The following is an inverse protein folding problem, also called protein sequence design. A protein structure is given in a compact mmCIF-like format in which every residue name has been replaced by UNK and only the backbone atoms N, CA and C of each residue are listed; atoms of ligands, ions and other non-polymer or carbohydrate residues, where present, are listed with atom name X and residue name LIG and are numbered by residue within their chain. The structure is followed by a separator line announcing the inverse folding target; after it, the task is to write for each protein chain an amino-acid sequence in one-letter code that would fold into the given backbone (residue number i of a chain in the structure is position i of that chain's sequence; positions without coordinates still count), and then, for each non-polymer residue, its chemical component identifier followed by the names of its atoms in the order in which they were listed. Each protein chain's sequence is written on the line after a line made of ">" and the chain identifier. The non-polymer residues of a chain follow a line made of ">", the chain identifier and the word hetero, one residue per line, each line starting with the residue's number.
data_IF_108648554515
#
_entry.id   IF_108648554515
#
_cell.length_a   1.000
_cell.length_b   1.000
_cell.length_c   1.000
_cell.angle_alpha   90.00
_cell.angle_beta   90.00
_cell.angle_gamma   90.00
#
_symmetry.space_group_name_H-M   'P 1'
#
loop_
_entity.id
_entity.type
_entity.pdbx_description
1 polymer ?
#
# COMPACT_ATOMS: atom_id res chain seq x y z
N UNK A 1 -4.56 52.94 9.69
CA UNK A 1 -3.89 52.31 9.90
C UNK A 1 -3.60 50.87 10.35
N UNK A 2 -4.85 50.18 10.59
CA UNK A 2 -5.20 49.37 11.81
C UNK A 2 -5.87 48.46 11.24
N UNK A 3 -5.78 47.31 9.88
CA UNK A 3 -6.39 45.98 9.55
C UNK A 3 -5.77 45.30 9.48
N UNK A 4 -4.14 45.33 9.60
CA UNK A 4 -3.69 43.80 9.50
C UNK A 4 -3.46 42.75 10.98
N UNK A 5 -4.03 43.10 12.06
CA UNK A 5 -4.03 42.48 13.48
C UNK A 5 -4.33 40.82 12.82
N UNK A 6 -6.01 40.59 12.55
CA UNK A 6 -6.72 39.49 12.03
C UNK A 6 -5.77 38.22 11.68
N UNK A 7 -4.76 38.79 10.20
CA UNK A 7 -4.43 37.56 9.46
C UNK A 7 -2.75 37.17 10.18
N UNK A 8 -2.38 37.81 11.04
CA UNK A 8 -1.11 37.59 11.94
C UNK A 8 -1.32 36.64 13.25
N UNK A 9 -2.76 36.63 13.84
CA UNK A 9 -2.91 35.36 14.96
C UNK A 9 -3.53 34.39 13.99
N UNK A 10 -3.96 34.16 12.93
CA UNK A 10 -4.00 32.62 12.13
C UNK A 10 -2.91 32.23 11.75
N UNK A 11 -1.32 32.98 12.50
CA UNK A 11 -0.10 32.58 11.81
C UNK A 11 0.34 32.72 13.11
N UNK A 12 0.23 32.01 14.59
CA UNK A 12 0.53 31.56 15.13
C UNK A 12 1.22 30.30 14.98
N UNK A 13 2.49 29.62 14.23
CA UNK A 13 2.70 28.64 14.30
C UNK A 13 2.49 27.46 14.95
N UNK A 14 1.82 26.60 15.19
CA UNK A 14 1.40 25.79 15.72
C UNK A 14 3.03 25.29 16.34
N UNK A 15 3.07 24.75 18.06
CA UNK A 15 4.39 24.39 18.32
C UNK A 15 4.88 23.72 17.81
N UNK A 16 3.91 22.45 16.66
CA UNK A 16 4.84 21.81 15.63
C UNK A 16 5.53 22.59 14.45
N UNK A 17 5.19 23.04 13.92
CA UNK A 17 5.74 24.01 12.76
C UNK A 17 7.17 24.52 13.23
N UNK A 18 6.82 25.05 14.75
CA UNK A 18 7.96 25.53 15.08
C UNK A 18 9.19 24.74 14.95
N UNK A 19 8.72 23.75 15.50
CA UNK A 19 10.22 22.34 15.43
C UNK A 19 10.38 21.86 14.28
N UNK A 20 9.47 22.09 13.21
CA UNK A 20 10.22 21.74 11.49
C UNK A 20 11.10 22.78 11.50
N UNK A 21 10.90 24.07 11.25
CA UNK A 21 11.36 25.35 11.16
C UNK A 21 12.95 25.19 11.88
N UNK A 22 12.96 24.71 13.42
CA UNK A 22 14.43 24.87 14.22
C UNK A 22 15.29 23.87 13.07
N UNK A 23 14.72 22.42 12.87
CA UNK A 23 15.61 21.25 12.40
C UNK A 23 16.13 21.67 10.67
N UNK A 24 15.31 22.36 10.27
CA UNK A 24 15.20 23.34 9.12
C UNK A 24 16.72 24.43 8.82
N UNK A 25 16.56 25.08 10.48
CA UNK A 25 17.88 26.05 10.31
C UNK A 25 18.92 25.76 11.22
N UNK A 26 19.05 24.79 12.26
CA UNK A 26 19.22 24.10 13.37
C UNK A 26 19.65 22.93 13.67
N UNK A 27 18.97 22.21 12.86
CA UNK A 27 19.19 20.53 13.38
C UNK A 27 20.69 19.86 14.52
N UNK A 28 21.64 20.61 14.15
CA UNK A 28 22.93 20.30 15.04
C UNK A 28 23.09 21.22 16.04
N UNK A 29 22.14 22.17 16.41
CA UNK A 29 22.18 22.77 18.21
C UNK A 29 21.27 22.06 19.20
N UNK A 30 20.69 21.18 18.36
CA UNK A 30 20.10 20.31 19.42
C UNK A 30 20.79 19.07 19.70
N UNK A 31 20.90 18.54 20.79
CA UNK A 31 21.54 16.98 21.44
C UNK A 31 19.99 16.01 21.04
N UNK A 32 20.66 15.10 20.40
CA UNK A 32 20.00 13.84 20.14
C UNK A 32 19.14 13.52 20.80
N UNK A 33 19.58 13.60 22.11
CA UNK A 33 18.74 13.19 23.38
C UNK A 33 17.06 14.14 23.51
N UNK A 34 17.05 15.04 23.11
CA UNK A 34 16.40 15.87 23.33
C UNK A 34 15.39 15.63 22.10
N UNK A 35 15.77 15.25 20.70
CA UNK A 35 15.22 15.41 19.48
C UNK A 35 14.64 13.47 20.29
N UNK A 36 15.41 13.05 20.78
CA UNK A 36 14.28 11.57 20.91
C UNK A 36 13.24 11.85 22.43
N UNK A 37 13.19 12.80 23.23
CA UNK A 37 12.35 13.08 23.91
C UNK A 37 11.17 13.91 22.84
N UNK A 38 11.41 14.58 22.37
CA UNK A 38 10.52 15.47 21.48
C UNK A 38 9.34 14.62 20.46
N UNK A 39 10.23 13.46 20.16
CA UNK A 39 9.83 11.85 19.57
C UNK A 39 8.37 11.64 20.23
N UNK A 40 9.36 10.92 21.85
CA UNK A 40 8.14 10.77 22.40
C UNK A 40 7.25 11.27 22.74
N UNK A 41 6.88 12.83 23.09
CA UNK A 41 6.08 13.86 23.15
C UNK A 41 5.01 13.98 21.96
N UNK A 42 5.62 13.87 20.54
CA UNK A 42 4.94 13.85 19.73
C UNK A 42 3.93 12.51 19.49
N UNK A 43 4.61 11.48 20.35
CA UNK A 43 3.52 10.22 20.13
C UNK A 43 2.21 10.44 20.87
N UNK A 44 2.29 11.10 22.01
CA UNK A 44 1.08 11.48 22.47
C UNK A 44 0.06 13.20 21.61
N UNK A 45 0.83 13.28 20.71
CA UNK A 45 0.37 14.24 19.61
C UNK A 45 -0.59 13.57 18.63
N UNK A 46 0.04 12.33 18.21
CA UNK A 46 -0.77 11.72 17.34
C UNK A 46 -2.32 10.85 17.90
N UNK A 47 -2.92 11.55 19.28
CA UNK A 47 -3.50 10.86 19.75
C UNK A 47 -5.23 11.66 19.67
N UNK A 48 -4.30 13.26 19.16
CA UNK A 48 -5.23 14.11 19.13
C UNK A 48 -6.62 14.20 18.55
N UNK A 49 -7.81 14.60 18.51
CA UNK A 49 -8.54 14.30 17.64
C UNK A 49 -8.86 15.47 16.29
N UNK A 50 -8.24 16.32 16.45
CA UNK A 50 -8.11 16.93 15.24
C UNK A 50 -6.53 16.13 14.19
N UNK A 51 -7.54 16.18 13.04
CA UNK A 51 -6.68 15.70 11.91
C UNK A 51 -5.48 16.42 11.65
N UNK A 52 -5.05 17.96 11.79
CA UNK A 52 -4.59 18.41 11.39
C UNK A 52 -3.48 18.94 12.09
N UNK A 53 -3.47 18.32 13.73
CA UNK A 53 -2.98 18.25 14.77
C UNK A 53 -1.75 16.85 14.00
N UNK A 54 -2.51 15.42 13.68
CA UNK A 54 -1.61 14.42 13.47
C UNK A 54 -1.14 14.70 12.50
N UNK A 55 -1.68 15.44 11.21
CA UNK A 55 -0.67 15.31 10.43
C UNK A 55 0.79 16.14 10.25
N UNK A 56 0.53 17.14 11.57
CA UNK A 56 1.35 17.88 11.94
C UNK A 56 2.47 17.27 12.15
N UNK A 57 2.26 16.47 13.71
CA UNK A 57 2.75 15.76 14.33
C UNK A 57 3.80 14.87 13.38
N UNK A 58 2.94 13.74 12.31
CA UNK A 58 3.82 13.13 11.49
C UNK A 58 4.87 13.79 10.38
N UNK A 59 4.27 15.02 9.63
CA UNK A 59 5.54 15.44 9.18
C UNK A 59 6.92 16.05 10.12
N UNK A 60 6.59 16.54 11.83
CA UNK A 60 7.75 16.39 12.65
C UNK A 60 8.43 14.97 12.79
N UNK A 61 7.47 14.46 12.72
CA UNK A 61 8.64 12.86 12.71
C UNK A 61 9.52 12.92 11.60
N UNK A 62 9.20 13.34 10.68
CA UNK A 62 10.18 12.99 9.24
C UNK A 62 11.41 14.59 9.76
N UNK A 63 10.62 15.32 10.13
CA UNK A 63 12.66 16.18 10.35
C UNK A 63 13.43 15.53 11.44
N UNK A 64 12.79 15.26 12.42
CA UNK A 64 13.46 14.66 13.56
C UNK A 64 14.47 13.35 12.88
N UNK A 65 13.55 12.55 12.12
CA UNK A 65 14.12 11.48 11.63
C UNK A 65 15.17 11.67 10.64
N UNK A 66 15.37 12.76 9.76
CA UNK A 66 16.42 13.14 8.91
C UNK A 66 17.34 13.86 9.98
N UNK A 67 17.34 14.45 11.20
CA UNK A 67 18.17 15.28 11.99
C UNK A 67 18.69 14.39 12.73
N UNK A 68 18.29 12.74 13.27
CA UNK A 68 18.98 12.06 14.14
C UNK A 68 19.38 10.83 13.50
N UNK A 69 18.51 10.47 12.40
CA UNK A 69 18.34 9.14 11.84
C UNK A 69 17.20 8.57 11.68
N UNK A 70 16.53 7.28 10.96
CA UNK A 70 15.56 6.95 11.11
C UNK A 70 15.67 5.85 12.24
N UNK A 71 16.93 5.03 11.98
CA UNK A 71 17.35 4.21 13.27
C UNK A 71 16.97 3.78 14.65
N UNK A 72 17.03 5.13 15.35
CA UNK A 72 16.63 5.33 16.46
C UNK A 72 15.09 6.06 17.05
N UNK A 73 14.48 6.24 15.61
CA UNK A 73 13.23 7.08 15.77
C UNK A 73 12.14 5.00 15.54
N UNK A 74 12.98 4.97 15.07
CA UNK A 74 11.60 3.83 14.43
C UNK A 74 11.47 2.60 15.25
N UNK A 75 12.48 2.47 16.36
CA UNK A 75 11.92 0.96 17.40
C UNK A 75 11.05 1.37 18.16
N UNK A 76 11.24 3.30 18.08
CA UNK A 76 9.87 3.63 19.21
C UNK A 76 8.60 3.57 18.75
N UNK A 77 8.29 3.84 17.31
CA UNK A 77 7.26 4.04 16.64
C UNK A 77 6.76 2.50 16.88
N UNK A 78 7.57 1.82 15.97
CA UNK A 78 7.17 0.22 16.27
C UNK A 78 6.71 -0.51 17.29
N UNK A 79 7.49 0.30 18.85
CA UNK A 79 7.16 -0.41 19.78
C UNK A 79 5.41 0.03 20.50
N UNK A 80 4.61 1.24 19.43
CA UNK A 80 3.57 2.03 19.71
C UNK A 80 2.89 0.95 19.13
N UNK A 81 3.06 0.14 17.99
CA UNK A 81 2.32 -0.28 17.57
C UNK A 81 1.32 -1.76 18.14
N UNK A 82 1.93 -1.63 19.67
CA UNK A 82 1.49 -3.13 20.10
C UNK A 82 0.14 -1.99 21.21
N UNK A 83 0.00 -0.81 21.11
CA UNK A 83 -1.07 -0.40 21.27
C UNK A 83 -2.54 -0.38 21.17
N UNK A 84 -3.30 -1.18 21.93
CA UNK A 84 -4.58 -1.33 21.98
C UNK A 84 -6.00 -0.84 20.88
N UNK A 85 -5.44 0.77 20.60
CA UNK A 85 -6.63 1.46 20.40
C UNK A 85 -5.86 1.71 18.81
N UNK A 86 -6.93 1.50 18.14
CA UNK A 86 -6.86 1.67 16.62
C UNK A 86 -6.49 2.76 15.76
N UNK A 87 -6.92 4.26 16.09
CA UNK A 87 -6.50 5.26 15.76
C UNK A 87 -4.86 5.40 15.89
N UNK A 88 -4.50 4.88 17.09
CA UNK A 88 -3.19 5.27 17.35
C UNK A 88 -2.05 4.58 16.96
N UNK A 89 -2.71 3.24 15.54
CA UNK A 89 -1.92 2.24 15.52
C UNK A 89 -2.05 2.54 13.82
N UNK A 90 -3.21 3.34 13.02
CA UNK A 90 -2.93 3.92 11.70
C UNK A 90 -2.02 5.02 12.10
N UNK A 91 -2.22 6.21 13.27
CA UNK A 91 -1.35 7.49 12.74
C UNK A 91 0.02 7.02 12.92
N UNK A 92 0.54 5.79 13.75
CA UNK A 92 1.87 5.50 13.45
C UNK A 92 2.09 4.75 12.15
N UNK A 93 1.57 4.00 12.02
CA UNK A 93 1.81 3.60 10.30
C UNK A 93 1.75 4.47 9.48
N UNK A 94 1.09 5.52 9.68
CA UNK A 94 1.36 6.31 8.46
C UNK A 94 2.67 7.14 9.01
N UNK A 95 3.08 7.58 10.16
CA UNK A 95 4.35 8.10 10.74
C UNK A 95 5.79 7.18 9.78
N UNK A 96 5.31 6.04 10.05
CA UNK A 96 7.07 5.39 9.59
C UNK A 96 6.74 5.20 8.03
N UNK A 97 5.84 5.19 7.53
CA UNK A 97 5.66 5.14 6.08
C UNK A 97 6.55 6.42 5.75
N UNK A 98 5.78 7.86 6.35
CA UNK A 98 6.57 9.03 5.78
C UNK A 98 8.08 9.18 6.27
N UNK A 99 8.56 8.45 7.44
CA UNK A 99 9.98 7.90 7.53
C UNK A 99 10.42 7.37 6.56
N UNK A 100 9.85 6.62 6.26
CA UNK A 100 10.65 5.88 4.99
C UNK A 100 10.76 6.20 3.51
N UNK A 101 9.67 7.63 3.40
CA UNK A 101 9.64 8.20 2.68
C UNK A 101 11.03 9.19 2.62
N UNK A 102 10.84 9.58 3.24
CA UNK A 102 12.42 10.64 3.48
C UNK A 102 13.54 10.33 4.08
N UNK A 103 13.76 9.24 4.68
CA UNK A 103 15.29 7.83 4.76
C UNK A 103 15.25 6.97 4.26
N UNK A 104 14.63 7.03 2.76
CA UNK A 104 14.57 5.64 2.05
C UNK A 104 14.25 4.48 1.84
N UNK A 105 13.68 4.02 1.48
CA UNK A 105 12.69 2.60 2.27
C UNK A 105 13.78 1.30 2.86
N UNK A 106 15.10 1.76 2.17
CA UNK A 106 15.97 0.28 2.54
C UNK A 106 16.20 0.34 4.14
N UNK A 107 16.44 1.33 4.60
CA UNK A 107 16.20 1.41 6.72
C UNK A 107 15.07 0.56 7.04
N UNK A 108 13.94 1.29 6.44
CA UNK A 108 12.76 0.69 7.31
C UNK A 108 11.91 -0.50 6.66
N UNK A 109 12.26 -1.14 5.64
CA UNK A 109 12.06 -2.11 5.21
C UNK A 109 12.31 -3.59 5.87
N UNK A 110 13.75 -3.69 5.81
CA UNK A 110 14.29 -4.82 6.93
C UNK A 110 13.71 -4.72 8.38
N UNK A 111 13.84 -3.66 8.80
CA UNK A 111 13.35 -3.59 10.44
C UNK A 111 11.53 -3.81 10.28
N UNK A 112 10.90 -3.35 9.28
CA UNK A 112 9.42 -3.82 9.62
C UNK A 112 9.35 -5.18 8.76
N UNK A 113 10.28 -6.26 8.08
CA UNK A 113 10.03 -7.64 8.01
C UNK A 113 10.75 -8.30 9.38
N UNK A 114 11.65 -7.88 9.94
CA UNK A 114 11.51 -7.85 11.10
C UNK A 114 10.78 -8.11 12.39
N UNK A 115 9.72 -6.77 12.47
CA UNK A 115 9.05 -7.19 13.29
C UNK A 115 7.77 -8.08 13.02
N UNK A 116 7.31 -8.56 11.59
CA UNK A 116 6.29 -9.03 10.95
C UNK A 116 6.11 -10.27 11.72
N UNK A 117 7.84 -11.22 11.74
CA UNK A 117 8.11 -12.55 12.43
C UNK A 117 7.53 -12.46 13.92
N UNK A 118 7.30 -10.94 14.50
CA UNK A 118 6.29 -11.97 16.04
C UNK A 118 5.21 -11.85 15.68
N UNK A 119 4.72 -13.16 16.45
CA UNK A 119 3.57 -13.60 16.35
C UNK A 119 2.61 -12.69 17.17
N UNK A 120 2.42 -11.41 17.32
CA UNK A 120 1.85 -10.74 18.09
C UNK A 120 0.77 -10.37 16.57
N UNK A 121 -0.52 -10.82 16.50
CA UNK A 121 -1.06 -10.09 15.28
C UNK A 121 -1.52 -8.55 15.14
N UNK A 122 -1.94 -8.11 15.93
CA UNK A 122 -1.87 -6.64 15.97
C UNK A 122 -0.84 -6.05 15.57
N UNK A 123 0.47 -6.35 15.74
CA UNK A 123 1.57 -5.82 15.16
C UNK A 123 1.94 -6.45 13.53
N UNK A 124 1.89 -7.31 13.78
CA UNK A 124 1.30 -7.90 11.98
C UNK A 124 0.65 -7.03 10.89
N UNK A 125 -0.71 -6.67 11.35
CA UNK A 125 -1.63 -6.14 10.81
C UNK A 125 -0.94 -4.37 11.15
N UNK A 126 -0.56 -3.79 11.80
CA UNK A 126 -0.09 -3.10 11.90
C UNK A 126 1.62 -2.62 10.92
N UNK A 127 2.46 -3.56 10.83
CA UNK A 127 3.25 -3.62 9.81
C UNK A 127 2.46 -3.98 8.03
N UNK A 128 1.57 -4.50 8.01
CA UNK A 128 1.28 -4.70 6.84
C UNK A 128 0.34 -3.54 6.37
N UNK A 129 -0.41 -2.90 7.28
CA UNK A 129 -0.71 -1.70 6.86
C UNK A 129 0.30 0.20 6.56
N UNK A 130 1.51 -0.02 7.34
CA UNK A 130 2.56 0.36 7.44
C UNK A 130 3.10 0.40 5.74
N UNK A 131 3.72 -0.91 5.47
CA UNK A 131 3.68 -1.12 4.27
C UNK A 131 2.92 -0.88 2.63
N UNK A 132 1.50 -1.16 3.11
CA UNK A 132 0.76 -0.31 2.32
C UNK A 132 0.90 1.54 2.29
N UNK A 133 0.66 2.09 3.01
CA UNK A 133 1.29 3.52 3.09
C UNK A 133 2.94 3.60 2.35
N UNK A 134 3.71 2.91 2.95
CA UNK A 134 4.79 3.26 1.99
C UNK A 134 4.85 3.09 0.41
N UNK A 135 4.10 2.15 0.46
CA UNK A 135 4.27 1.65 -1.35
C UNK A 135 3.25 2.85 -1.88
N UNK A 136 2.69 3.42 -1.22
CA UNK A 136 1.86 4.21 -1.90
C UNK A 136 2.57 5.56 -1.63
N UNK A 137 3.59 5.78 -1.09
CA UNK A 137 4.45 7.20 -0.67
C UNK A 137 5.52 7.22 -1.79
N UNK A 138 6.32 5.76 -2.00
CA UNK A 138 7.59 5.74 -2.93
C UNK A 138 6.87 5.65 -4.19
N UNK A 139 6.16 5.57 -4.96
CA UNK A 139 5.51 5.30 -5.97
C UNK A 139 6.77 4.44 -7.05
N UNK A 140 7.38 5.35 -8.04
CA UNK A 140 7.83 4.24 -8.90
C UNK A 140 9.37 3.83 -8.03
N UNK A 141 9.55 4.16 -7.09
CA UNK A 141 11.24 3.61 -6.40
C UNK A 141 11.03 2.10 -6.05
N UNK A 142 9.62 1.84 -6.07
CA UNK A 142 9.33 0.59 -5.16
C UNK A 142 9.62 -0.52 -5.86
N UNK A 143 10.13 -0.38 -7.85
CA UNK A 143 10.71 -1.76 -8.62
C UNK A 143 12.30 -2.10 -7.81
N UNK A 144 12.69 -1.89 -6.68
CA UNK A 144 13.68 -1.88 -6.28
C UNK A 144 13.81 -3.03 -5.23
N UNK A 145 12.60 -2.76 -4.93
CA UNK A 145 11.96 -3.55 -3.51
C UNK A 145 10.85 -4.78 -3.49
N UNK A 146 10.23 -4.81 -4.40
CA UNK A 146 9.42 -5.30 -5.00
C UNK A 146 9.79 -6.81 -4.64
N UNK A 147 10.75 -7.28 -5.35
CA UNK A 147 11.72 -8.99 -4.69
C UNK A 147 11.52 -9.20 -3.45
N UNK A 148 11.95 -8.24 -2.59
CA UNK A 148 12.44 -8.39 -1.17
C UNK A 148 10.99 -8.59 -0.02
N UNK A 149 10.05 -7.84 -0.86
CA UNK A 149 8.62 -7.86 -0.19
C UNK A 149 7.76 -8.46 -0.61
N UNK A 150 7.81 -9.63 -1.70
CA UNK A 150 7.29 -10.60 -2.37
C UNK A 150 6.69 -12.26 -1.30
N UNK A 151 7.71 -12.37 -0.64
CA UNK A 151 7.55 -13.62 0.62
C UNK A 151 6.94 -13.07 1.85
N UNK A 152 6.85 -11.77 2.22
CA UNK A 152 5.86 -10.76 3.42
C UNK A 152 4.75 -11.40 2.97
N UNK A 153 4.83 -10.75 1.74
CA UNK A 153 3.08 -10.74 1.25
C UNK A 153 2.50 -12.00 0.66
N UNK A 154 3.38 -13.16 -0.22
CA UNK A 154 2.89 -14.45 0.16
C UNK A 154 2.46 -14.90 1.10
N UNK A 155 3.17 -14.69 2.56
CA UNK A 155 2.45 -15.07 3.48
C UNK A 155 1.16 -14.42 3.92
N UNK A 156 1.48 -13.25 4.06
CA UNK A 156 -0.35 -12.09 4.25
C UNK A 156 -1.50 -12.62 3.50
N UNK A 157 -1.23 -13.18 2.23
CA UNK A 157 -2.18 -13.39 1.02
C UNK A 157 -2.77 -15.12 1.42
N UNK A 158 -2.00 -15.62 2.13
CA UNK A 158 -2.21 -16.67 2.27
C UNK A 158 -3.00 -17.19 4.22
N UNK A 159 -3.11 -16.15 5.12
CA UNK A 159 -3.19 -16.12 5.97
C UNK A 159 -4.22 -16.79 6.63
N UNK A 160 -5.18 -17.08 7.39
CA UNK A 160 -6.57 -17.69 7.98
C UNK A 160 -7.15 -15.83 7.87
N UNK A 161 -6.55 -14.66 8.76
CA UNK A 161 -6.98 -13.66 9.14
C UNK A 161 -7.58 -12.56 7.42
N UNK A 162 -8.66 -12.24 7.55
CA UNK A 162 -9.45 -11.62 6.94
C UNK A 162 -8.57 -10.17 6.70
N UNK A 163 -8.16 -9.59 7.67
CA UNK A 163 -7.37 -8.43 7.52
C UNK A 163 -6.31 -8.12 7.21
N UNK A 164 -5.35 -9.40 7.43
CA UNK A 164 -4.56 -9.42 6.84
C UNK A 164 -4.61 -9.55 4.68
N UNK A 165 -5.18 -10.86 4.00
CA UNK A 165 -5.48 -10.89 3.51
C UNK A 165 -6.00 -8.80 3.08
N UNK A 166 -6.96 -8.76 3.49
CA UNK A 166 -7.46 -7.17 2.86
C UNK A 166 -6.41 -6.25 2.68
N UNK A 167 -5.33 -6.13 4.12
CA UNK A 167 -4.54 -4.99 3.88
C UNK A 167 -2.80 -5.62 2.78
N UNK A 168 -3.26 -6.84 2.66
CA UNK A 168 -1.80 -7.51 1.56
C UNK A 168 -2.51 -7.25 0.49
N UNK A 169 -3.64 -7.17 -0.18
CA UNK A 169 -4.23 -6.41 -1.58
C UNK A 169 -4.05 -4.84 -1.58
N UNK A 170 -4.46 -4.62 -0.45
CA UNK A 170 -4.12 -2.75 -0.58
C UNK A 170 -2.63 -2.70 -0.83
N UNK A 171 -1.64 -3.29 -0.42
CA UNK A 171 -0.44 -3.32 -0.27
C UNK A 171 0.17 -3.51 -1.75
N UNK A 172 -0.85 -5.12 -2.29
CA UNK A 172 -0.44 -5.34 -3.75
C UNK A 172 -1.18 -4.27 -5.10
N UNK A 173 -2.09 -3.16 -4.53
CA UNK A 173 -2.45 -2.54 -5.62
C UNK A 173 -1.51 -1.60 -5.12
N UNK A 174 -1.17 -0.77 -4.42
CA UNK A 174 -0.15 0.24 -4.62
C UNK A 174 1.20 0.24 -4.97
N UNK A 175 1.68 -1.24 -5.03
CA UNK A 175 2.75 -1.69 -5.60
C UNK A 175 2.51 -2.20 -7.16
N UNK A 176 1.85 -2.49 -7.89
CA UNK A 176 1.24 -2.49 -8.39
C UNK A 176 1.40 -1.30 -9.52
N UNK A 177 0.12 -0.50 -9.04
CA UNK A 177 0.49 0.97 -9.99
C UNK A 177 1.75 1.63 -9.58
N UNK A 178 2.47 1.41 -8.90
CA UNK A 178 3.98 2.39 -8.59
C UNK A 178 5.17 1.60 -9.51
N UNK A 179 5.09 0.32 -10.31
CA UNK A 179 5.97 -0.72 -10.83
C UNK A 179 5.31 -0.28 -12.14
N UNK A 180 4.03 -0.34 -12.63
CA UNK A 180 3.18 0.11 -14.17
C UNK A 180 4.70 0.61 -15.14
N UNK A 181 5.31 -0.29 -16.11
CA UNK A 181 6.15 -0.07 -16.91
C UNK A 181 7.12 -0.36 -16.82
N UNK A 182 7.88 -0.34 -15.43
CA UNK A 182 9.30 -0.56 -15.39
C UNK A 182 9.77 -1.86 -15.16
N UNK A 183 9.21 -3.03 -15.46
CA UNK A 183 9.45 -4.26 -16.31
C UNK A 183 9.66 -4.98 -14.99
N UNK A 184 9.31 -5.21 -13.74
CA UNK A 184 8.76 -6.22 -13.03
C UNK A 184 7.68 -6.91 -13.06
N UNK A 185 6.94 -7.74 -14.24
CA UNK A 185 5.66 -8.08 -14.59
C UNK A 185 5.96 -9.41 -14.16
N UNK A 186 7.04 -9.84 -13.73
CA UNK A 186 7.32 -11.44 -13.16
C UNK A 186 6.94 -11.49 -11.76
N UNK A 187 7.35 -10.59 -11.05
CA UNK A 187 7.00 -10.65 -9.33
C UNK A 187 5.70 -10.02 -9.18
N UNK A 188 4.93 -9.31 -10.33
CA UNK A 188 3.35 -8.66 -10.04
C UNK A 188 3.04 -10.14 -10.34
N UNK A 189 3.57 -10.75 -11.65
CA UNK A 189 2.40 -12.15 -12.04
C UNK A 189 2.40 -13.10 -10.85
N UNK A 190 3.25 -13.53 -9.98
CA UNK A 190 3.63 -13.90 -8.88
C UNK A 190 2.36 -13.51 -7.92
N UNK A 191 2.69 -12.05 -7.63
CA UNK A 191 1.78 -11.85 -6.48
C UNK A 191 0.44 -12.60 -6.76
N UNK A 192 -0.51 -11.70 -8.51
CA UNK A 192 -1.56 -11.84 -9.20
C UNK A 192 -1.98 -13.50 -8.48
N UNK A 193 -0.74 -14.96 -8.62
CA UNK A 193 -1.63 -16.21 -7.96
C UNK A 193 -1.81 -15.54 -6.83
N UNK A 194 -1.43 -15.23 -5.85
CA UNK A 194 -1.51 -15.48 -4.54
C UNK A 194 -3.35 -14.49 -4.01
N UNK A 195 -3.36 -13.37 -5.18
CA UNK A 195 -4.44 -12.61 -5.29
C UNK A 195 -5.57 -13.34 -5.49
N UNK A 196 -5.11 -13.96 -7.00
CA UNK A 196 -6.61 -14.94 -6.93
C UNK A 196 -7.64 -15.65 -6.57
N UNK A 197 -6.92 -16.34 -5.59
CA UNK A 197 -7.99 -17.05 -5.49
C UNK A 197 -8.96 -16.39 -3.90
N UNK A 198 -8.57 -15.42 -3.65
CA UNK A 198 -9.53 -14.67 -2.81
C UNK A 198 -10.35 -13.95 -3.42
N UNK A 199 -11.09 -14.08 -4.43
CA UNK A 199 -11.88 -13.55 -5.42
C UNK A 199 -13.43 -14.25 -4.68
N UNK A 200 -13.24 -15.87 -4.51
CA UNK A 200 -13.85 -16.44 -3.85
C UNK A 200 -14.72 -16.32 -2.18
N UNK A 201 -13.92 -14.81 -1.80
CA UNK A 201 -14.49 -14.28 -0.28
C UNK A 201 -15.42 -13.94 -0.35
N UNK A 202 -16.19 -14.07 0.79
CA UNK A 202 -17.44 -13.43 0.46
C UNK A 202 -17.77 -11.75 1.65
N UNK A 203 -16.91 -11.88 2.26
CA UNK A 203 -16.75 -10.45 2.78
C UNK A 203 -16.68 -8.96 1.90
N UNK A 204 -17.33 -8.33 1.74
CA UNK A 204 -17.29 -7.15 0.98
C UNK A 204 -15.99 -5.81 1.42
N UNK A 205 -15.35 -5.68 1.90
CA UNK A 205 -14.09 -5.25 2.13
C UNK A 205 -12.88 -6.02 1.42
N UNK A 206 -13.11 -7.21 1.80
CA UNK A 206 -12.02 -8.01 1.27
C UNK A 206 -11.93 -8.32 -0.62
N UNK A 207 -13.51 -8.08 -0.57
CA UNK A 207 -13.18 -8.36 -2.20
C UNK A 207 -13.13 -7.14 -3.03
N UNK A 208 -13.68 -5.90 -2.18
CA UNK A 208 -13.16 -4.94 -2.77
C UNK A 208 -11.98 -4.66 -2.71
N UNK A 209 -11.09 -5.03 -1.82
CA UNK A 209 -9.02 -4.45 -2.03
C UNK A 209 -9.10 -5.75 -3.10
N UNK A 210 -9.78 -6.71 -3.01
CA UNK A 210 -9.14 -7.45 -4.37
C UNK A 210 -9.68 -7.53 -5.83
N UNK A 211 -10.40 -6.33 -5.85
CA UNK A 211 -10.93 -6.43 -7.44
C UNK A 211 -10.19 -5.26 -7.56
N UNK A 212 -10.24 -4.20 -6.73
CA UNK A 212 -8.97 -3.04 -6.83
C UNK A 212 -7.37 -3.53 -6.86
N UNK A 213 -7.04 -4.78 -6.45
CA UNK A 213 -5.70 -5.30 -6.60
C UNK A 213 -5.70 -5.85 -7.83
N UNK A 214 -6.42 -6.41 -8.49
CA UNK A 214 -6.82 -7.05 -9.81
C UNK A 214 -6.78 -6.02 -10.42
N UNK A 215 -7.54 -5.15 -10.56
CA UNK A 215 -7.29 -4.15 -11.50
C UNK A 215 -6.41 -3.32 -11.55
N UNK A 216 -5.21 -2.50 -10.49
CA UNK A 216 -4.32 -2.27 -10.64
C UNK A 216 -3.12 -3.43 -11.47
N UNK A 217 -3.60 -4.91 -10.83
CA UNK A 217 -2.70 -5.24 -11.46
C UNK A 217 -2.75 -5.87 -13.71
N UNK A 218 -4.11 -5.36 -13.92
CA UNK A 218 -4.29 -5.55 -15.29
C UNK A 218 -3.75 -3.82 -15.79
N UNK A 219 -3.60 -3.10 -15.32
CA UNK A 219 -2.60 -1.84 -15.89
C UNK A 219 -1.41 -2.04 -15.67
N UNK A 220 -0.92 -2.45 -14.73
CA UNK A 220 0.68 -3.12 -14.64
C UNK A 220 1.23 -4.36 -15.60
N UNK A 221 0.07 -5.50 -15.92
CA UNK A 221 0.76 -6.46 -16.89
C UNK A 221 0.07 -6.27 -18.07
N UNK A 222 -0.87 -5.49 -17.99
CA UNK A 222 -1.65 -5.79 -19.40
C UNK A 222 -2.75 -6.63 -19.32
N UNK A 223 -4.04 -6.28 -20.08
CA UNK A 223 -5.09 -7.43 -19.65
C UNK A 223 -5.18 -8.68 -20.40
N UNK A 224 -4.13 -9.04 -21.28
CA UNK A 224 -4.17 -10.45 -21.68
C UNK A 224 -3.71 -11.62 -20.36
N UNK A 225 -2.60 -10.39 -20.05
CA UNK A 225 -2.31 -11.65 -18.46
C UNK A 225 -3.86 -11.64 -17.27
N UNK A 226 -4.07 -11.09 -17.53
CA UNK A 226 -5.12 -11.19 -16.04
C UNK A 226 -6.58 -11.77 -17.25
N UNK A 227 -6.61 -11.93 -18.46
CA UNK A 227 -7.80 -12.42 -19.41
C UNK A 227 -7.86 -14.31 -18.97
N UNK A 228 -5.91 -14.39 -19.20
CA UNK A 228 -5.77 -15.93 -18.98
C UNK A 228 -6.29 -16.30 -17.91
N UNK A 229 -6.21 -15.80 -16.96
CA UNK A 229 -6.30 -16.36 -15.24
C UNK A 229 -7.80 -16.52 -15.26
N UNK A 230 -9.02 -15.28 -15.81
CA UNK A 230 -10.05 -15.48 -15.87
C UNK A 230 -10.40 -16.93 -16.50
N UNK A 231 -10.08 -16.93 -18.01
CA UNK A 231 -10.45 -18.02 -18.48
C UNK A 231 -10.47 -19.46 -18.32
N UNK A 232 -9.39 -19.61 -17.36
CA UNK A 232 -9.01 -20.71 -16.63
C UNK A 232 -10.02 -20.95 -15.36
N UNK A 233 -10.57 -19.78 -14.64
CA UNK A 233 -12.02 -19.88 -13.83
C UNK A 233 -12.92 -20.04 -14.35
N UNK A 234 -13.39 -19.65 -15.83
CA UNK A 234 -14.70 -19.89 -16.53
C UNK A 234 -14.53 -21.33 -16.64
N UNK A 235 -14.04 -22.31 -16.77
CA UNK A 235 -13.93 -23.73 -17.65
C UNK A 235 -14.35 -24.65 -16.25
N UNK A 236 -14.77 -23.76 -14.90
CA UNK A 236 -15.17 -24.76 -14.09
C UNK A 236 -16.51 -24.62 -14.27
N UNK A 237 -16.85 -26.33 -13.72
CA UNK A 237 -18.38 -27.18 -14.12
C UNK A 237 -19.76 -25.79 -13.42
N UNK A 238 -20.76 -25.76 -13.83
CA UNK A 238 -21.67 -24.66 -13.57
C UNK A 238 -22.22 -24.93 -12.04
N UNK A 239 -21.64 -25.83 -11.09
CA UNK A 239 -22.05 -25.64 -10.08
C UNK A 239 -21.07 -25.00 -8.41
N UNK A 240 -20.16 -24.68 -8.86
CA UNK A 240 -19.83 -23.62 -7.98
C UNK A 240 -20.55 -22.62 -8.38
N UNK A 241 -21.18 -21.58 -7.46
CA UNK A 241 -21.22 -20.17 -7.17
C UNK A 241 -20.58 -19.24 -8.32
N UNK A 242 -20.83 -18.84 -9.47
CA UNK A 242 -19.96 -18.34 -10.11
C UNK A 242 -19.83 -17.26 -8.96
N UNK A 243 -18.87 -16.99 -8.50
CA UNK A 243 -18.43 -16.11 -7.62
C UNK A 243 -19.08 -14.67 -7.58
N UNK A 244 -19.53 -13.56 -7.07
CA UNK A 244 -20.10 -12.27 -7.40
C UNK A 244 -18.13 -11.49 -7.94
N UNK A 245 -17.84 -11.86 -7.38
CA UNK A 245 -16.40 -11.41 -7.73
C UNK A 245 -15.80 -11.63 -8.57
N UNK A 246 -15.93 -12.92 -9.48
CA UNK A 246 -15.73 -12.89 -10.95
C UNK A 246 -16.30 -12.55 -11.96
N UNK A 247 -17.82 -12.13 -11.89
CA UNK A 247 -18.35 -11.46 -12.87
C UNK A 247 -17.93 -10.18 -12.65
N UNK A 248 -17.85 -9.49 -11.57
CA UNK A 248 -17.45 -8.50 -11.28
C UNK A 248 -15.79 -7.84 -11.50
N UNK A 249 -14.73 -9.15 -11.20
CA UNK A 249 -13.66 -8.87 -12.34
C UNK A 249 -13.54 -9.41 -13.64
N UNK A 250 -14.34 -9.77 -14.20
CA UNK A 250 -14.75 -9.54 -15.57
C UNK A 250 -15.52 -8.40 -16.22
N UNK A 251 -16.43 -7.49 -15.37
CA UNK A 251 -17.06 -6.34 -15.80
C UNK A 251 -15.87 -5.40 -15.96
N UNK A 252 -14.63 -5.33 -14.66
CA UNK A 252 -14.28 -4.32 -14.85
C UNK A 252 -13.09 -4.68 -15.92
N UNK A 253 -12.59 -5.70 -16.12
CA UNK A 253 -11.76 -6.33 -17.36
C UNK A 253 -12.37 -5.65 -18.53
N UNK A 254 -13.79 -5.72 -18.68
CA UNK A 254 -14.29 -5.05 -19.81
C UNK A 254 -14.48 -3.64 -19.70
N UNK A 255 -14.43 -2.77 -18.25
CA UNK A 255 -14.29 -1.31 -18.13
C UNK A 255 -13.30 -0.59 -18.01
N UNK A 256 -12.11 -0.93 -18.25
CA UNK A 256 -11.24 -0.91 -18.42
C UNK A 256 -10.18 -0.87 -19.53
N UNK A 257 -11.21 -2.13 -20.20
CA UNK A 257 -11.43 -2.78 -21.68
C UNK A 257 -12.28 -1.69 -22.36
N UNK A 258 -11.49 -0.35 -22.21
CA UNK A 258 -11.85 0.71 -23.54
C UNK A 258 -10.88 0.22 -24.88
N UNK A 259 -9.62 -0.93 -24.09
CA UNK A 259 -9.57 -1.49 -25.43
C UNK A 259 -9.75 -3.02 -25.99
N UNK A 260 -10.96 -3.06 -26.39
CA UNK A 260 -12.08 -4.14 -26.31
C UNK A 260 -11.06 -4.97 -27.70
N UNK A 261 -10.46 -4.31 -28.18
CA UNK A 261 -9.12 -4.94 -29.77
C UNK A 261 -8.04 -5.36 -28.44
N UNK A 262 -7.80 -5.59 -27.43
CA UNK A 262 -6.69 -6.39 -26.45
C UNK A 262 -7.05 -7.48 -26.44
N UNK A 263 -7.99 -8.08 -25.63
CA UNK A 263 -8.79 -9.13 -25.31
C UNK A 263 -9.18 -10.05 -26.75
N UNK A 264 -9.23 -9.43 -28.08
CA UNK A 264 -9.61 -10.06 -29.36
C UNK A 264 -8.85 -11.74 -29.37
N UNK A 265 -7.45 -11.78 -28.80
CA UNK A 265 -6.82 -12.67 -29.65
C UNK A 265 -7.48 -13.72 -28.15
N UNK A 266 -8.20 -14.36 -28.39
CA UNK A 266 -8.43 -15.76 -27.39
C UNK A 266 -9.06 -16.90 -28.82
N UNK A 267 -8.61 -17.83 -28.09
CA UNK A 267 -8.31 -19.39 -29.04
C UNK A 267 -10.26 -20.04 -29.07
N UNK A 268 -10.60 -20.82 -29.69
CA UNK A 268 -12.12 -21.20 -29.81
C UNK A 268 -11.86 -22.33 -28.81
N UNK A 269 -13.65 -22.72 -28.66
CA UNK A 269 -13.81 -24.11 -27.91
C UNK A 269 -14.24 -24.82 -29.20
N UNK A 270 -13.88 -26.40 -29.09
CA UNK A 270 -14.42 -27.49 -29.57
C UNK A 270 -15.32 -28.03 -30.63
N UNK A 271 -16.84 -27.26 -30.23
CA UNK A 271 -17.86 -27.17 -30.77
C UNK A 271 -18.42 -26.15 -31.90
N UNK A 272 -18.20 -24.77 -31.77
CA UNK A 272 -18.81 -23.84 -32.45
C UNK A 272 -17.33 -22.88 -33.10
N UNK A 273 -17.87 -22.92 -34.24
CA UNK A 273 -17.10 -22.04 -35.10
C UNK A 273 -17.16 -20.62 -34.95
N UNK A 274 -16.59 -20.07 -33.78
CA UNK A 274 -16.08 -18.44 -33.11
C UNK A 274 -14.98 -17.86 -33.56
N UNK A 275 -14.50 -18.40 -34.62
CA UNK A 275 -13.15 -18.05 -35.48
C UNK A 275 -13.42 -16.90 -35.99
N UNK A 276 -12.83 -16.12 -35.48
CA UNK A 276 -12.70 -14.57 -36.46
C UNK A 276 -11.86 -14.79 -37.40
N UNK A 277 -12.53 -15.19 -39.07
CA UNK A 277 -11.49 -15.86 -40.15
C UNK A 277 -10.68 -14.33 -40.65
N UNK A 278 -10.79 -13.50 -40.53
CA UNK A 278 -10.26 -11.98 -40.84
C UNK A 278 -8.76 -11.77 -40.06
N UNK A 279 -8.35 -12.05 -39.18
CA UNK A 279 -7.36 -12.06 -38.23
C UNK A 279 -6.54 -13.42 -39.03
N UNK A 280 -7.16 -14.25 -39.44
CA UNK A 280 -6.03 -15.23 -39.63
C UNK A 280 -5.36 -14.78 -41.84
N UNK A 281 -5.76 -13.92 -41.68
CA UNK A 281 -5.48 -13.07 -43.66
C UNK A 281 -3.77 -12.30 -43.18
N UNK A 282 -2.87 -13.02 -43.45
CA UNK A 282 -1.53 -12.79 -44.12
C UNK A 282 -1.61 -12.34 -45.20
N UNK A 283 -1.46 -11.00 -45.56
CA UNK A 283 -1.35 -10.26 -46.60
C UNK A 283 0.42 -10.13 -47.34
#
# INVERSE_FOLDING_TARGET
>A
MAADLPELMRQTPSPIDLVGRIEDRGAETVSAREWMRICFELLEMLKAPKKAIRRAAVNTFCYIAKAIGPQDVLPTLLNNLKVQEHQHRVCTTVAIASVAETCLPFTVVPTLMNKYRMPELNVQNGVLKALSFMSGYIGEMGKDYIYAVCPLLEDALMDCDLVHRQTACTTVKHIALGVAGLGCEDALTHLLNFVWPNIFETSAHVINAVLEAVECCTVALGPGRVFMHVRGAGALPPRAPRAPGVLEAVHVLYLWGGRADACVSGQDGARNNCSRTDLELLI
#
